data_IF_548184976758
#
_entry.id   IF_548184976758
#
_cell.length_a   1.000
_cell.length_b   1.000
_cell.length_c   1.000
_cell.angle_alpha   90.00
_cell.angle_beta   90.00
_cell.angle_gamma   90.00
#
_symmetry.space_group_name_H-M   'P 1'
#
loop_
_entity.id
_entity.type
_entity.pdbx_description
1 polymer ?
#
# COMPACT_ATOMS: atom_id res chain seq x y z
N UNK A 1 20.36 -29.87 24.30
CA UNK A 1 20.33 -29.51 23.00
C UNK A 1 18.87 -29.08 23.17
N UNK A 2 18.76 -27.86 22.77
CA UNK A 2 17.79 -26.74 22.58
C UNK A 2 17.29 -27.09 21.13
N UNK A 3 16.14 -27.90 21.23
CA UNK A 3 14.94 -27.80 19.75
C UNK A 3 14.31 -26.04 19.14
N UNK A 4 15.04 -25.49 18.55
CA UNK A 4 14.47 -24.54 18.27
C UNK A 4 13.41 -24.66 17.27
N UNK A 5 12.15 -24.03 17.80
CA UNK A 5 10.99 -24.42 17.39
C UNK A 5 10.97 -23.03 15.84
N UNK A 6 11.01 -23.81 15.10
CA UNK A 6 10.98 -22.63 13.76
C UNK A 6 9.50 -21.95 13.82
N UNK A 7 9.48 -21.20 14.70
CA UNK A 7 8.37 -20.02 13.95
C UNK A 7 8.56 -19.82 12.73
N UNK A 8 7.92 -20.11 11.43
CA UNK A 8 7.94 -19.54 10.33
C UNK A 8 6.86 -18.57 10.54
N UNK A 9 6.62 -17.19 10.43
CA UNK A 9 6.13 -15.70 10.73
C UNK A 9 4.59 -16.38 9.98
N UNK A 10 3.54 -16.58 10.07
CA UNK A 10 2.25 -16.94 9.03
C UNK A 10 2.37 -15.45 8.37
N UNK A 11 2.65 -14.38 8.15
CA UNK A 11 3.28 -13.49 7.86
C UNK A 11 3.48 -13.60 6.00
N UNK A 12 4.21 -14.87 5.98
CA UNK A 12 4.88 -15.36 4.09
C UNK A 12 3.58 -15.43 3.71
N UNK A 13 2.52 -16.89 4.37
CA UNK A 13 1.88 -17.17 3.56
C UNK A 13 0.94 -16.43 3.00
N UNK A 14 0.36 -15.28 3.33
CA UNK A 14 -0.70 -13.88 3.75
C UNK A 14 0.22 -13.25 1.87
N UNK A 15 0.87 -13.36 1.78
CA UNK A 15 1.37 -12.47 0.30
C UNK A 15 1.05 -12.73 -0.92
N UNK A 16 0.34 -14.24 -0.72
CA UNK A 16 0.03 -14.83 -1.91
C UNK A 16 -1.21 -14.74 -2.26
N UNK A 17 -2.03 -14.13 -1.38
CA UNK A 17 -3.47 -14.20 -1.38
C UNK A 17 -4.20 -13.08 -2.43
N UNK A 18 -3.25 -12.27 -2.25
CA UNK A 18 -4.04 -10.37 -2.98
C UNK A 18 -3.20 -10.71 -4.60
N UNK A 19 -3.14 -11.63 -4.96
CA UNK A 19 -2.65 -11.42 -6.86
C UNK A 19 -3.61 -11.63 -7.71
N UNK A 20 -5.00 -11.46 -7.38
CA UNK A 20 -6.19 -11.83 -7.91
C UNK A 20 -7.41 -11.05 -8.12
N UNK A 21 -7.82 -9.75 -8.91
CA UNK A 21 -8.69 -8.99 -8.62
C UNK A 21 -8.30 -7.74 -9.79
N UNK A 22 -8.63 -7.54 -11.10
CA UNK A 22 -9.56 -8.06 -11.99
C UNK A 22 -8.95 -7.18 -13.19
N UNK A 23 -8.96 -8.18 -14.22
CA UNK A 23 -8.25 -7.47 -15.57
C UNK A 23 -9.59 -7.29 -16.90
N UNK A 24 -10.14 -6.42 -16.63
CA UNK A 24 -11.05 -6.25 -17.70
C UNK A 24 -10.64 -4.64 -18.43
N UNK A 25 -10.58 -5.14 -19.76
CA UNK A 25 -10.34 -4.19 -20.87
C UNK A 25 -8.92 -2.87 -20.96
N UNK A 26 -7.86 -3.37 -20.52
CA UNK A 26 -6.58 -2.71 -20.25
C UNK A 26 -5.95 -2.58 -22.16
N UNK A 27 -5.97 -1.31 -22.55
CA UNK A 27 -5.26 -1.22 -23.71
C UNK A 27 -3.62 -1.59 -24.14
N UNK A 28 -3.61 -1.64 -25.29
CA UNK A 28 -1.79 -2.32 -25.33
C UNK A 28 -0.77 -1.37 -24.86
N UNK A 29 -0.67 -0.47 -24.42
CA UNK A 29 0.07 0.59 -23.70
C UNK A 29 -0.26 0.51 -22.07
N UNK A 30 -1.35 0.16 -21.56
CA UNK A 30 -1.72 0.08 -20.10
C UNK A 30 -1.81 -1.82 -20.39
N UNK A 31 -1.38 -2.33 -21.22
CA UNK A 31 -0.79 -3.44 -20.95
C UNK A 31 0.81 -3.76 -20.25
N UNK A 32 1.25 -3.18 -21.10
CA UNK A 32 2.84 -2.67 -20.79
C UNK A 32 3.36 -1.96 -19.94
N UNK A 33 2.74 -1.22 -19.44
CA UNK A 33 2.79 -0.39 -18.06
C UNK A 33 2.12 -1.38 -16.93
N UNK A 34 1.21 -2.45 -17.00
CA UNK A 34 0.65 -2.99 -16.22
C UNK A 34 1.64 -4.19 -15.91
N UNK A 35 2.31 -4.80 -17.07
CA UNK A 35 3.29 -5.82 -16.93
C UNK A 35 4.37 -4.83 -16.22
N UNK A 36 4.63 -3.47 -16.26
CA UNK A 36 5.85 -3.32 -15.91
C UNK A 36 6.04 -2.84 -14.52
N UNK A 37 4.79 -2.51 -13.99
CA UNK A 37 4.26 -2.35 -12.78
C UNK A 37 4.61 -3.48 -12.07
N UNK A 38 3.69 -4.70 -12.56
CA UNK A 38 3.95 -5.86 -11.17
C UNK A 38 5.26 -6.49 -11.43
N UNK A 39 6.12 -5.92 -12.07
CA UNK A 39 7.43 -6.65 -12.42
C UNK A 39 8.78 -5.66 -11.83
N UNK A 40 8.28 -4.44 -11.79
CA UNK A 40 9.28 -3.36 -11.47
C UNK A 40 8.69 -2.32 -10.72
N UNK A 41 7.49 -2.76 -10.50
CA UNK A 41 6.84 -1.51 -8.88
C UNK A 41 5.81 -0.59 -9.33
N UNK A 42 4.78 -0.06 -9.14
CA UNK A 42 4.02 0.80 -9.22
C UNK A 42 4.51 1.86 -8.52
N UNK A 43 3.88 3.36 -8.95
CA UNK A 43 4.57 4.81 -8.47
C UNK A 43 3.41 4.75 -7.34
N UNK A 44 3.74 4.37 -5.50
CA UNK A 44 3.17 4.48 -4.35
C UNK A 44 2.56 6.03 -3.88
N UNK A 45 3.27 6.71 -4.61
CA UNK A 45 2.90 8.27 -4.15
C UNK A 45 1.94 8.88 -4.29
N UNK A 46 1.09 9.49 -3.53
CA UNK A 46 -0.41 10.45 -3.81
C UNK A 46 -1.36 9.66 -2.76
N UNK A 47 -2.33 9.81 -2.93
CA UNK A 47 -3.56 10.25 -2.09
C UNK A 47 -4.55 8.50 -2.47
N UNK A 48 -4.91 7.71 -1.72
CA UNK A 48 -5.67 6.63 -1.45
C UNK A 48 -7.25 6.74 -0.94
N UNK A 49 -7.98 6.45 -1.44
CA UNK A 49 -9.43 6.70 -0.15
C UNK A 49 -9.95 5.59 -0.17
N UNK A 50 -10.37 5.18 0.86
CA UNK A 50 -11.14 3.97 1.18
C UNK A 50 -11.91 3.54 -0.06
N UNK A 51 -12.05 2.49 0.23
CA UNK A 51 -13.10 1.89 -1.12
C UNK A 51 -14.98 1.78 -0.96
N UNK A 52 -14.74 1.67 0.42
CA UNK A 52 -16.25 1.05 0.96
C UNK A 52 -17.21 2.24 1.26
N UNK A 53 -16.25 3.52 2.07
CA UNK A 53 -17.13 4.11 2.87
C UNK A 53 -16.47 5.89 2.01
N UNK A 54 -15.25 6.02 1.00
CA UNK A 54 -15.06 7.10 1.21
C UNK A 54 -14.23 8.29 2.11
N UNK A 55 -14.75 7.94 2.88
CA UNK A 55 -14.30 8.09 4.49
C UNK A 55 -12.65 8.76 4.84
N UNK A 56 -12.50 7.66 4.59
CA UNK A 56 -10.37 7.30 5.18
C UNK A 56 -9.64 7.32 4.16
N UNK A 57 -8.78 8.65 4.16
CA UNK A 57 -8.01 8.56 3.78
C UNK A 57 -6.49 8.39 3.82
N UNK A 58 -5.43 7.80 2.66
CA UNK A 58 -4.48 7.37 3.39
C UNK A 58 -3.28 7.85 1.76
N UNK A 59 -2.26 8.50 2.44
CA UNK A 59 -1.44 9.33 1.96
C UNK A 59 0.10 8.45 1.58
N UNK A 60 1.11 8.24 0.65
CA UNK A 60 2.06 8.15 0.53
C UNK A 60 3.04 9.41 0.39
N UNK A 61 4.26 9.70 0.50
CA UNK A 61 5.74 10.07 -0.41
C UNK A 61 7.00 10.00 -0.33
N UNK A 62 7.04 9.20 -0.94
CA UNK A 62 8.32 8.63 -1.32
C UNK A 62 10.13 9.52 -1.35
N UNK A 63 9.67 10.79 -1.70
CA UNK A 63 10.69 11.83 -1.98
C UNK A 63 10.73 11.90 0.09
N UNK A 64 12.49 12.17 -0.15
CA UNK A 64 13.19 12.45 1.49
C UNK A 64 13.21 11.61 2.51
N UNK A 65 11.55 10.83 3.05
CA UNK A 65 11.58 10.49 4.30
C UNK A 65 10.68 9.39 4.36
N UNK A 66 10.50 8.83 2.90
CA UNK A 66 8.78 7.37 2.70
C UNK A 66 8.30 7.32 3.84
N UNK A 67 7.51 8.80 4.15
CA UNK A 67 6.36 9.09 4.68
C UNK A 67 4.67 8.66 4.13
N UNK A 68 3.95 8.51 5.31
CA UNK A 68 3.03 7.71 4.95
C UNK A 68 2.26 8.38 5.89
N UNK A 69 0.33 8.90 5.76
CA UNK A 69 -0.25 9.19 6.67
C UNK A 69 -2.26 8.57 6.39
N UNK A 70 -2.33 7.94 7.43
CA UNK A 70 -4.10 7.96 7.08
C UNK A 70 -4.86 9.28 7.94
N UNK A 71 -6.03 9.11 7.79
CA UNK A 71 -6.95 10.27 8.50
C UNK A 71 -7.97 9.86 8.45
N UNK A 72 -8.27 9.18 9.35
CA UNK A 72 -9.71 8.09 9.73
C UNK A 72 -10.85 8.69 9.04
N UNK A 73 -12.06 8.46 9.50
CA UNK A 73 -13.59 8.83 9.12
C UNK A 73 -13.78 9.88 10.67
N UNK A 74 -13.13 10.02 11.46
CA UNK A 74 -13.35 10.94 12.84
C UNK A 74 -12.25 11.89 12.52
N UNK A 75 -11.62 11.94 11.54
CA UNK A 75 -10.18 12.84 11.40
C UNK A 75 -9.16 12.64 12.09
N UNK A 76 -8.84 11.62 13.06
CA UNK A 76 -7.98 11.44 13.51
C UNK A 76 -6.63 11.24 12.56
N UNK A 77 -5.86 11.73 13.15
CA UNK A 77 -4.24 11.25 12.06
C UNK A 77 -3.49 10.33 12.67
N UNK A 78 -3.32 9.74 11.73
CA UNK A 78 -1.71 8.48 11.79
C UNK A 78 -0.84 8.56 10.86
N UNK A 79 0.42 8.86 11.85
CA UNK A 79 1.37 8.77 10.06
C UNK A 79 2.72 8.26 10.69
N UNK A 80 3.92 8.37 9.99
CA UNK A 80 5.18 7.36 10.00
C UNK A 80 5.84 7.50 9.15
N UNK A 81 6.58 6.05 8.81
CA UNK A 81 7.67 6.02 7.35
C UNK A 81 7.11 4.66 6.82
N UNK A 82 7.56 4.45 6.10
CA UNK A 82 7.29 3.29 5.37
C UNK A 82 8.82 2.40 3.99
N UNK A 83 8.82 1.69 4.48
CA UNK A 83 10.34 0.76 3.57
C UNK A 83 9.79 0.14 2.82
N UNK A 84 10.59 -0.07 1.43
CA UNK A 84 10.55 -0.94 0.44
C UNK A 84 10.53 -2.77 0.81
N UNK A 85 9.98 -3.86 0.49
CA UNK A 85 10.04 -5.07 0.77
C UNK A 85 11.13 -5.50 -0.53
N UNK A 86 11.16 -6.95 -0.66
CA UNK A 86 12.05 -7.41 -1.91
C UNK A 86 10.75 -7.42 -2.56
N UNK A 87 9.20 -7.37 -2.39
CA UNK A 87 8.28 -7.26 -3.91
C UNK A 87 8.12 -5.72 -3.84
N UNK A 88 8.65 -5.02 -5.00
CA UNK A 88 8.51 -3.80 -5.42
C UNK A 88 7.15 -2.79 -5.30
N UNK A 89 6.44 -4.18 -4.85
CA UNK A 89 4.83 -3.54 -5.13
C UNK A 89 4.32 -3.66 -3.38
N UNK A 90 5.33 -4.01 -2.30
CA UNK A 90 5.00 -4.48 -0.74
C UNK A 90 5.70 -3.47 -0.18
N UNK A 91 4.92 -2.98 0.66
CA UNK A 91 5.98 -1.54 1.84
C UNK A 91 5.17 -2.18 3.05
N UNK A 92 6.18 -1.91 4.03
CA UNK A 92 6.27 -1.96 5.40
C UNK A 92 5.65 -0.44 5.82
N UNK A 93 4.74 -0.74 7.22
CA UNK A 93 4.82 0.51 7.64
C UNK A 93 5.10 0.68 9.01
N UNK A 94 5.84 1.53 9.52
CA UNK A 94 6.28 2.47 10.92
C UNK A 94 5.55 2.83 10.89
N UNK A 95 4.65 3.00 12.32
CA UNK A 95 4.32 4.31 13.01
C UNK A 95 5.14 5.27 13.33
N UNK A 96 4.77 6.45 14.20
CA UNK A 96 6.06 7.50 14.22
C UNK A 96 7.03 7.01 15.38
N UNK A 97 6.82 6.07 16.10
CA UNK A 97 7.64 5.76 17.24
C UNK A 97 8.53 4.65 16.45
N UNK A 98 8.25 4.15 15.09
CA UNK A 98 8.97 3.31 14.45
C UNK A 98 8.47 1.62 15.28
N UNK A 99 6.56 1.60 15.89
CA UNK A 99 6.46 0.55 15.81
C UNK A 99 5.68 0.18 14.58
N UNK A 100 5.83 -1.20 14.67
CA UNK A 100 4.60 -1.89 13.45
C UNK A 100 3.74 -2.00 13.17
N UNK A 101 3.07 -0.81 12.21
CA UNK A 101 1.70 -0.80 11.63
C UNK A 101 0.94 -1.61 10.65
N UNK A 102 1.64 -2.50 10.03
CA UNK A 102 1.42 -3.07 9.38
C UNK A 102 1.94 -3.07 7.97
N UNK A 103 1.10 -3.15 6.72
CA UNK A 103 2.02 -3.40 5.51
C UNK A 103 0.70 -2.72 4.42
N UNK A 104 0.98 -2.33 3.17
CA UNK A 104 0.75 -2.25 1.63
C UNK A 104 0.89 -2.88 1.12
N UNK A 105 0.20 -3.70 0.47
CA UNK A 105 0.65 -4.23 -1.02
C UNK A 105 -0.49 -2.97 -2.33
N UNK A 106 0.57 -2.76 -3.29
CA UNK A 106 -0.20 -2.01 -4.35
C UNK A 106 0.04 -2.86 -5.29
N UNK A 107 -1.37 -2.96 -5.61
CA UNK A 107 -1.66 -4.13 -7.00
C UNK A 107 -1.64 -3.31 -8.54
N UNK A 108 -1.90 -2.27 -8.35
CA UNK A 108 -2.66 -2.04 -9.51
C UNK A 108 -2.15 -0.37 -9.56
N UNK A 109 -1.38 0.76 -10.24
CA UNK A 109 -1.63 1.85 -10.55
C UNK A 109 -1.67 2.25 -11.63
N UNK A 110 -2.33 3.30 -12.52
CA UNK A 110 -2.04 3.76 -14.12
C UNK A 110 -0.65 4.38 -14.13
N UNK A 111 -0.28 4.71 -15.36
CA UNK A 111 0.75 5.38 -15.80
C UNK A 111 0.48 6.68 -15.06
N UNK A 112 -0.10 7.41 -15.38
CA UNK A 112 -0.26 9.01 -14.89
C UNK A 112 -1.14 8.94 -13.06
N UNK A 113 -0.79 7.69 -12.44
CA UNK A 113 -0.86 7.72 -11.02
C UNK A 113 -2.42 8.39 -10.67
N UNK A 114 -3.29 8.25 -11.24
CA UNK A 114 -4.57 8.67 -10.88
C UNK A 114 -5.51 7.53 -10.86
N UNK A 115 -5.38 6.24 -10.95
CA UNK A 115 -5.96 5.44 -10.38
C UNK A 115 -4.90 4.30 -9.91
N UNK A 116 -5.65 3.23 -9.46
CA UNK A 116 -5.17 2.00 -8.50
C UNK A 116 -5.42 1.70 -7.36
N UNK A 117 -5.25 0.21 -6.90
CA UNK A 117 -6.04 -0.21 -6.11
C UNK A 117 -4.65 -0.95 -4.69
N UNK A 118 -5.12 -0.50 -3.87
CA UNK A 118 -4.23 -0.60 -2.62
C UNK A 118 -4.68 -1.38 -1.88
N UNK A 119 -4.07 -2.43 -0.99
CA UNK A 119 -4.60 -2.97 0.19
C UNK A 119 -3.63 -2.51 1.41
N UNK A 120 -4.25 -2.51 2.61
CA UNK A 120 -3.91 -1.77 3.95
C UNK A 120 -4.12 -3.32 4.89
N UNK A 121 -2.70 -4.43 4.93
CA UNK A 121 -3.01 -4.96 6.15
C UNK A 121 -2.78 -4.66 7.27
N UNK A 122 -3.32 -4.54 8.34
CA UNK A 122 -2.88 -4.31 9.74
C UNK A 122 -2.89 -5.30 10.66
N UNK A 123 -2.60 -6.54 10.21
CA UNK A 123 -2.67 -7.95 11.08
C UNK A 123 -3.86 -8.00 11.64
N UNK A 124 -5.34 -7.34 11.86
CA UNK A 124 -6.48 -7.74 12.27
C UNK A 124 -7.08 -7.55 11.11
N UNK A 125 -6.86 -6.48 10.24
CA UNK A 125 -7.82 -5.87 9.22
C UNK A 125 -7.33 -6.05 7.63
N UNK A 126 -7.94 -6.02 6.92
CA UNK A 126 -7.69 -5.72 5.66
C UNK A 126 -8.75 -4.56 4.64
N UNK A 127 -7.72 -3.49 4.51
CA UNK A 127 -8.97 -2.49 4.04
C UNK A 127 -8.18 -2.24 2.56
N UNK A 128 -9.44 -1.82 1.41
CA UNK A 128 -8.76 -1.46 0.38
C UNK A 128 -9.16 -0.49 -0.15
N UNK A 129 -8.12 0.41 -0.67
CA UNK A 129 -8.65 1.61 -1.12
C UNK A 129 -8.01 2.11 -2.38
N UNK A 130 -8.50 3.01 -3.23
CA UNK A 130 -8.57 3.32 -5.01
C UNK A 130 -7.46 4.95 -4.75
N UNK A 131 -6.73 4.70 -5.53
CA UNK A 131 -5.82 5.44 -5.73
C UNK A 131 -6.29 7.31 -6.09
N UNK A 132 -6.63 8.13 -5.78
CA UNK A 132 -6.95 8.99 -6.18
C UNK A 132 -6.55 10.14 -7.13
N UNK A 133 -5.29 10.42 -6.71
CA UNK A 133 -3.91 11.38 -7.34
C UNK A 133 -2.73 10.57 -6.73
N UNK A 134 -1.77 11.03 -8.18
CA UNK A 134 -0.35 10.66 -7.59
C UNK A 134 -0.03 11.98 -6.78
N UNK A 135 -0.27 13.02 -6.67
CA UNK A 135 0.11 14.34 -5.86
C UNK A 135 -0.52 13.50 -4.48
N UNK A 136 0.44 13.68 -3.47
CA UNK A 136 0.41 13.37 -1.88
C UNK A 136 -0.35 14.19 -1.24
N UNK A 137 -0.93 14.35 -0.32
CA UNK A 137 -1.66 15.18 0.26
C UNK A 137 -1.82 15.02 2.41
N UNK A 138 -0.91 15.31 2.73
CA UNK A 138 -0.23 15.11 4.33
C UNK A 138 -1.49 16.79 5.17
N UNK A 139 -1.92 16.04 6.18
CA UNK A 139 -2.32 17.14 7.16
C UNK A 139 -1.49 17.32 7.74
N UNK A 140 -0.93 18.90 8.28
CA UNK A 140 -0.07 19.09 8.91
C UNK A 140 -0.96 19.54 10.68
N UNK A 141 0.00 19.00 11.56
CA UNK A 141 -0.97 18.96 13.06
C UNK A 141 -0.94 20.20 13.26
#
# INVERSE_FOLDING_TARGET
>A
MKTGSAKIPIALALLVAIAAIAVSAVSIKDANTLKHGISEGFRLDGVYRDHETGLTQLSFLGEDENRWQIVDSNGNVTDGSFETTGDPNIFMLADQSGDDYGFVHLAYASADGNQGSLYLNTGTSVLEFDKVTSGPAFVVP
#
